data_IF_536024454847
#
_entry.id   IF_536024454847
#
_cell.length_a   1.000
_cell.length_b   1.000
_cell.length_c   1.000
_cell.angle_alpha   90.00
_cell.angle_beta   90.00
_cell.angle_gamma   90.00
#
_symmetry.space_group_name_H-M   'P 1'
#
loop_
_entity.id
_entity.type
_entity.pdbx_description
1 polymer ?
#
# COMPACT_ATOMS: atom_id res chain seq x y z
N UNK A 1 -7.10 6.32 2.88
CA UNK A 1 -7.09 7.28 4.68
C UNK A 1 -7.01 8.69 3.77
N UNK A 2 -5.94 9.17 3.98
CA UNK A 2 -5.69 10.72 3.83
C UNK A 2 -6.76 10.92 2.92
N UNK A 3 -7.38 10.56 1.62
CA UNK A 3 -8.40 11.04 0.95
C UNK A 3 -10.19 11.08 1.71
N UNK A 4 -10.15 9.98 2.21
CA UNK A 4 -11.51 10.21 3.16
C UNK A 4 -11.28 11.06 4.37
N UNK A 5 -9.86 11.48 4.85
CA UNK A 5 -9.87 12.74 5.82
C UNK A 5 -9.59 13.66 5.71
N UNK A 6 -9.87 13.93 3.96
CA UNK A 6 -9.24 15.81 3.28
C UNK A 6 -7.79 15.86 3.82
N UNK A 7 -6.98 14.97 4.30
CA UNK A 7 -5.66 14.79 4.18
C UNK A 7 -4.86 14.95 3.19
N UNK A 8 -3.66 15.94 3.01
CA UNK A 8 -3.03 15.96 2.00
C UNK A 8 -1.01 14.98 2.34
N UNK A 9 -1.58 13.95 1.19
CA UNK A 9 -0.64 12.89 1.73
C UNK A 9 0.69 13.23 1.43
N UNK A 10 0.89 13.67 0.69
CA UNK A 10 2.60 14.46 0.01
C UNK A 10 2.94 14.94 1.43
N UNK A 11 2.22 16.26 1.91
CA UNK A 11 2.91 17.39 3.21
C UNK A 11 2.91 15.87 4.45
N UNK A 12 2.16 15.17 4.38
CA UNK A 12 2.38 14.34 5.52
C UNK A 12 3.20 13.39 5.77
N UNK A 13 3.58 12.89 4.23
CA UNK A 13 4.79 12.22 4.43
C UNK A 13 6.36 12.76 4.01
N UNK A 14 6.34 14.37 3.80
CA UNK A 14 7.30 14.70 3.81
C UNK A 14 7.32 15.45 5.60
N UNK A 15 6.52 15.50 6.57
CA UNK A 15 6.59 16.03 7.83
C UNK A 15 7.07 14.23 8.36
N UNK A 16 6.07 13.26 8.22
CA UNK A 16 6.82 12.60 8.87
C UNK A 16 8.40 11.89 8.51
N UNK A 17 8.91 12.06 7.42
CA UNK A 17 10.01 11.62 7.10
C UNK A 17 11.21 12.92 7.38
N UNK A 18 10.77 14.36 8.06
CA UNK A 18 11.56 14.95 8.58
C UNK A 18 12.30 14.16 9.68
N UNK A 19 12.04 12.94 10.42
CA UNK A 19 12.39 12.27 11.34
C UNK A 19 13.15 11.82 11.11
N UNK A 20 14.54 10.83 11.37
CA UNK A 20 15.81 10.68 10.96
C UNK A 20 15.65 9.04 10.58
N UNK A 21 14.98 8.75 11.36
CA UNK A 21 14.57 6.88 11.22
C UNK A 21 13.43 6.60 10.19
N UNK A 22 12.98 7.22 9.77
CA UNK A 22 11.63 7.27 8.85
C UNK A 22 11.53 7.41 7.49
N UNK A 23 11.36 6.16 6.65
CA UNK A 23 11.46 6.69 5.07
C UNK A 23 10.14 5.45 4.38
N UNK A 24 9.13 6.53 4.83
CA UNK A 24 7.46 6.37 4.32
C UNK A 24 8.08 6.79 2.48
N UNK A 25 7.69 5.78 1.54
CA UNK A 25 7.81 6.20 -0.16
C UNK A 25 6.77 6.28 0.07
N UNK A 26 6.32 6.59 -1.57
CA UNK A 26 5.48 7.50 -1.91
C UNK A 26 4.38 6.22 -2.35
N UNK A 27 2.68 7.14 -2.33
CA UNK A 27 1.80 6.40 -2.80
C UNK A 27 1.78 5.71 -4.05
N UNK A 28 1.54 4.17 -4.36
CA UNK A 28 1.74 3.74 -5.70
C UNK A 28 0.51 3.32 -5.89
N UNK A 29 0.16 2.48 -7.30
CA UNK A 29 -1.28 1.64 -7.66
C UNK A 29 -1.28 0.45 -7.11
N UNK A 30 -0.17 0.22 -5.67
CA UNK A 30 -0.08 -1.26 -4.87
C UNK A 30 0.85 -2.00 -5.21
N UNK A 31 1.22 -3.06 -4.65
CA UNK A 31 1.84 -3.83 -5.22
C UNK A 31 2.09 -4.81 -6.28
N UNK A 32 2.89 -4.16 -7.38
CA UNK A 32 2.67 -4.55 -8.70
C UNK A 32 4.43 -5.17 -8.85
N UNK A 33 4.82 -5.37 -10.77
CA UNK A 33 5.54 -5.78 -10.78
C UNK A 33 6.20 -7.24 -10.22
N UNK A 34 6.86 -8.22 -11.60
CA UNK A 34 7.20 -9.68 -11.53
C UNK A 34 7.51 -10.11 -10.39
N UNK A 35 8.51 -9.71 -9.30
CA UNK A 35 9.41 -10.31 -8.62
C UNK A 35 8.50 -10.07 -7.56
N UNK A 36 7.97 -8.38 -6.66
CA UNK A 36 7.09 -8.16 -5.72
C UNK A 36 6.27 -8.90 -5.22
N UNK A 37 5.53 -9.02 -6.35
CA UNK A 37 3.92 -9.86 -6.28
C UNK A 37 4.09 -11.46 -5.81
N UNK A 38 5.23 -12.22 -6.90
CA UNK A 38 5.63 -13.27 -6.66
C UNK A 38 6.05 -13.79 -5.26
N UNK A 39 7.38 -13.00 -4.99
CA UNK A 39 8.13 -13.39 -3.67
C UNK A 39 7.24 -12.83 -2.54
N UNK A 40 5.89 -12.02 -1.99
CA UNK A 40 4.93 -11.62 -1.20
C UNK A 40 4.16 -13.25 -1.32
N UNK A 41 4.09 -13.56 -2.18
CA UNK A 41 3.42 -14.76 -2.16
C UNK A 41 4.01 -15.99 -1.58
N UNK A 42 5.14 -16.16 -2.36
CA UNK A 42 6.07 -17.18 -2.15
C UNK A 42 6.65 -17.21 -0.22
N UNK A 43 6.21 -15.59 0.01
CA UNK A 43 6.69 -15.88 1.43
C UNK A 43 5.49 -16.05 2.25
N UNK A 44 4.62 -15.81 1.88
CA UNK A 44 3.20 -16.08 2.86
C UNK A 44 2.83 -17.39 2.64
N UNK A 45 3.11 -18.68 1.51
CA UNK A 45 3.30 -20.00 1.46
C UNK A 45 4.48 -20.36 2.61
N UNK A 46 5.76 -19.84 2.23
CA UNK A 46 6.32 -20.95 3.39
C UNK A 46 6.70 -20.29 4.82
N UNK A 47 6.41 -18.83 4.79
CA UNK A 47 5.69 -18.66 6.21
C UNK A 47 4.62 -18.32 6.59
N UNK A 48 3.84 -19.43 6.40
CA UNK A 48 2.43 -19.63 7.04
C UNK A 48 1.39 -18.60 7.89
N UNK A 49 2.25 -18.56 9.21
CA UNK A 49 1.88 -17.53 10.14
C UNK A 49 2.17 -16.54 10.24
N UNK A 50 3.20 -15.93 8.88
CA UNK A 50 3.36 -14.15 9.24
C UNK A 50 2.08 -13.53 8.83
N UNK A 51 1.46 -12.47 10.17
CA UNK A 51 0.54 -11.59 10.08
C UNK A 51 1.06 -10.30 9.14
N UNK A 52 1.91 -10.31 9.11
CA UNK A 52 2.13 -8.49 8.55
C UNK A 52 2.28 -9.00 6.88
N UNK A 53 2.82 -10.07 6.02
CA UNK A 53 2.56 -10.43 5.01
C UNK A 53 1.27 -10.63 4.63
N UNK A 54 -0.04 -11.56 5.25
CA UNK A 54 -1.17 -11.50 4.88
C UNK A 54 -1.69 -10.17 5.48
N UNK A 55 -1.39 -9.48 6.00
CA UNK A 55 -1.93 -8.12 6.06
C UNK A 55 -1.69 -7.11 4.96
N UNK A 56 -0.11 -7.39 4.66
CA UNK A 56 -0.12 -6.89 3.64
C UNK A 56 -0.62 -6.30 2.11
N UNK A 57 -0.91 -8.09 1.69
CA UNK A 57 -1.54 -8.71 0.68
C UNK A 57 -3.28 -8.36 0.21
N UNK A 58 -3.93 -8.28 1.51
CA UNK A 58 -5.51 -7.55 1.96
C UNK A 58 -5.55 -6.65 1.70
N UNK A 59 -4.71 -5.66 2.55
CA UNK A 59 -4.58 -4.48 2.45
C UNK A 59 -4.25 -4.24 0.70
N UNK A 60 -3.27 -4.15 -0.03
CA UNK A 60 -3.02 -4.29 -1.41
C UNK A 60 -4.58 -5.10 -2.04
N UNK A 61 -5.12 -5.80 -1.75
CA UNK A 61 -6.60 -6.37 -2.65
C UNK A 61 -7.73 -5.17 -2.37
N UNK A 62 -7.65 -4.83 -1.17
CA UNK A 62 -8.79 -3.84 -0.95
C UNK A 62 -8.58 -2.38 -1.30
N UNK A 63 -7.21 -2.34 -1.42
CA UNK A 63 -7.05 -0.58 -1.94
C UNK A 63 -6.88 -0.89 -3.84
N UNK A 64 -6.53 -2.07 -4.59
CA UNK A 64 -6.91 -2.11 -6.00
C UNK A 64 -8.29 -1.99 -6.26
N UNK A 65 -9.42 -2.89 -5.45
CA UNK A 65 -10.65 -2.77 -5.88
C UNK A 65 -11.15 -1.01 -5.67
N UNK A 66 -10.63 -0.32 -4.33
CA UNK A 66 -11.17 1.16 -4.43
C UNK A 66 -10.69 1.93 -5.90
N UNK A 67 -8.83 1.60 -5.85
CA UNK A 67 -8.66 2.16 -7.33
C UNK A 67 -9.79 1.90 -8.87
N UNK A 68 -9.97 0.77 -8.85
CA UNK A 68 -10.29 0.72 -10.03
C UNK A 68 -12.23 0.99 -9.71
N UNK A 69 -12.77 1.42 -8.72
CA UNK A 69 -14.33 1.99 -8.58
C UNK A 69 -13.61 3.59 -8.41
N UNK A 70 -12.73 4.08 -7.88
CA UNK A 70 -12.56 5.64 -8.27
C UNK A 70 -12.56 5.91 -9.65
N UNK A 71 -11.82 4.78 -10.73
CA UNK A 71 -11.78 4.92 -11.79
C UNK A 71 -13.02 5.10 -12.91
N UNK A 72 -13.96 4.60 -12.08
CA UNK A 72 -15.35 4.71 -12.81
C UNK A 72 -16.37 5.74 -12.34
N UNK A 73 -15.59 6.72 -11.87
CA UNK A 73 -16.25 7.68 -10.92
C UNK A 73 -15.24 9.30 -11.43
N UNK A 74 -15.08 8.72 -12.82
CA UNK A 74 -14.60 10.23 -13.59
C UNK A 74 -15.82 11.06 -13.90
N UNK A 75 -15.94 11.88 -12.93
CA UNK A 75 -16.69 13.38 -13.42
C UNK A 75 -15.82 14.41 -13.74
#
# INVERSE_FOLDING_TARGET
MCDAKKIDFAKLREAANSKWNINIKEARKGINGKCLSKDTLIIDEFFRNNKFIKMAIKIDKQYKKILKNSKGKKL
#
